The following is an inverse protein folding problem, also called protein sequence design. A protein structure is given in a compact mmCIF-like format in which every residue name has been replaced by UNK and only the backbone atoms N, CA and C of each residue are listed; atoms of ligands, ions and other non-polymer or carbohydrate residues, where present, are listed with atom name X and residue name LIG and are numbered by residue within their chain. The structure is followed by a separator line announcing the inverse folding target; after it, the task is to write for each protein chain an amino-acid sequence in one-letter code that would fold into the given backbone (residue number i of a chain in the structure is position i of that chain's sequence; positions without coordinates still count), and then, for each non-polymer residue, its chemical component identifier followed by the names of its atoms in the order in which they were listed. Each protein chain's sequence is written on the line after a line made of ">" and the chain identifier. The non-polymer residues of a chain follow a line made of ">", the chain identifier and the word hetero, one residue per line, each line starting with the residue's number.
data_IF_436411361812
#
_entry.id   IF_436411361812
#
_cell.length_a   1.000
_cell.length_b   1.000
_cell.length_c   1.000
_cell.angle_alpha   90.00
_cell.angle_beta   90.00
_cell.angle_gamma   90.00
#
_symmetry.space_group_name_H-M   'P 1'
#
loop_
_entity.id
_entity.type
_entity.pdbx_description
1 polymer ?
#
# COMPACT_ATOMS: atom_id res chain seq x y z
N UNK A 1 4.84 4.78 -8.08
CA UNK A 1 4.08 5.51 -6.81
C UNK A 1 4.63 6.60 -7.44
N UNK A 2 2.53 7.10 -7.75
CA UNK A 2 2.31 8.61 -7.30
C UNK A 2 2.31 9.27 -6.30
N UNK A 3 2.95 11.04 -6.43
CA UNK A 3 3.09 11.11 -5.15
C UNK A 3 2.41 12.71 -5.59
N UNK A 4 1.11 12.58 -4.17
CA UNK A 4 0.24 14.19 -4.54
C UNK A 4 1.05 15.22 -3.52
N UNK A 5 1.58 16.35 -4.49
CA UNK A 5 1.96 17.51 -3.86
C UNK A 5 0.56 18.15 -3.69
N UNK A 6 0.65 18.90 -2.17
CA UNK A 6 -0.43 19.84 -1.90
C UNK A 6 0.48 20.91 -1.13
N UNK A 7 0.14 22.53 -1.16
CA UNK A 7 0.35 23.60 -0.35
C UNK A 7 0.06 23.21 1.15
N UNK A 8 0.52 23.70 2.34
CA UNK A 8 0.22 23.41 3.38
C UNK A 8 0.83 24.71 4.46
N UNK A 9 -0.25 25.39 5.05
CA UNK A 9 0.44 26.23 6.08
C UNK A 9 0.98 25.82 7.76
N UNK A 10 2.38 26.24 7.87
CA UNK A 10 2.58 26.40 9.30
C UNK A 10 1.94 26.99 9.65
N UNK A 11 1.78 27.11 11.40
CA UNK A 11 0.92 27.63 12.43
C UNK A 11 2.02 27.43 13.67
N UNK A 12 2.04 28.82 14.29
CA UNK A 12 2.80 28.97 15.23
C UNK A 12 2.47 27.85 16.57
N UNK A 13 3.32 27.08 17.41
CA UNK A 13 2.88 26.54 18.72
C UNK A 13 3.73 26.85 19.54
N UNK A 14 3.48 28.02 20.30
CA UNK A 14 4.50 28.54 21.00
C UNK A 14 6.29 28.58 20.45
N UNK A 15 7.24 28.06 20.75
CA UNK A 15 8.53 28.19 19.87
C UNK A 15 8.54 27.43 18.72
N UNK A 16 7.94 26.87 18.77
CA UNK A 16 7.21 25.67 17.50
C UNK A 16 6.39 26.09 16.68
N UNK A 17 6.47 25.48 15.39
CA UNK A 17 5.84 25.22 14.61
C UNK A 17 4.89 24.10 14.30
N UNK A 18 3.87 23.94 13.87
CA UNK A 18 2.69 22.84 13.47
C UNK A 18 1.92 22.99 11.96
N UNK A 19 2.24 21.99 11.21
CA UNK A 19 2.02 21.90 10.25
C UNK A 19 -0.06 21.66 9.72
N UNK A 20 -0.46 22.36 9.12
CA UNK A 20 -1.98 22.21 9.26
C UNK A 20 -2.69 20.90 8.41
N UNK A 21 -3.28 20.13 8.65
CA UNK A 21 -3.36 18.70 8.20
C UNK A 21 -5.12 18.75 7.80
N UNK A 22 -5.81 18.65 6.71
CA UNK A 22 -7.14 18.82 6.49
C UNK A 22 -7.87 17.91 7.21
N UNK A 23 -8.62 17.76 7.61
CA UNK A 23 -9.38 16.37 8.26
C UNK A 23 -9.77 15.41 7.32
N UNK A 24 -10.04 15.81 6.08
CA UNK A 24 -9.86 14.49 5.36
C UNK A 24 -8.75 13.29 4.99
N UNK A 25 -7.88 14.26 5.15
CA UNK A 25 -6.25 13.63 5.12
C UNK A 25 -5.99 12.89 6.36
N UNK A 26 -6.45 13.13 7.29
CA UNK A 26 -6.28 12.60 9.25
C UNK A 26 -7.51 11.23 9.40
N UNK A 27 -8.61 11.88 8.11
CA UNK A 27 -9.71 10.36 8.53
C UNK A 27 -9.06 9.26 7.27
N UNK A 28 -8.92 9.79 5.99
CA UNK A 28 -8.13 8.77 5.04
C UNK A 28 -6.78 7.94 5.47
N UNK A 29 -6.45 8.48 6.98
CA UNK A 29 -5.00 7.73 7.13
C UNK A 29 -4.77 7.32 8.49
N UNK A 30 -6.55 7.54 9.44
CA UNK A 30 -7.05 7.25 10.81
C UNK A 30 -5.72 7.57 11.01
N UNK A 31 -5.16 8.93 11.51
CA UNK A 31 -4.41 10.21 12.47
C UNK A 31 -5.48 10.37 13.24
N UNK A 32 -5.37 10.14 14.25
CA UNK A 32 -5.62 11.07 15.72
C UNK A 32 -5.37 11.52 17.00
N UNK A 33 -4.27 11.17 17.22
CA UNK A 33 -3.41 11.81 18.32
C UNK A 33 -1.94 12.00 18.02
N UNK A 34 -1.06 10.86 17.86
CA UNK A 34 0.03 10.76 17.46
C UNK A 34 0.74 10.61 16.08
N UNK A 35 1.97 10.56 15.46
CA UNK A 35 2.10 10.78 14.28
C UNK A 35 4.16 9.81 14.32
N UNK A 36 4.38 9.38 13.60
CA UNK A 36 6.27 9.38 14.15
C UNK A 36 6.48 10.88 12.74
N UNK A 37 7.45 11.04 12.78
CA UNK A 37 8.44 12.23 11.83
C UNK A 37 10.04 11.42 11.69
N UNK A 38 10.08 11.53 10.65
CA UNK A 38 11.54 10.85 10.21
C UNK A 38 11.82 11.70 8.94
N UNK A 39 13.06 11.79 9.66
CA UNK A 39 14.29 12.84 8.54
C UNK A 39 14.96 11.82 7.61
N UNK A 40 14.27 12.42 6.71
CA UNK A 40 15.10 11.79 5.29
C UNK A 40 15.71 12.38 4.28
N UNK A 41 16.70 12.21 3.13
CA UNK A 41 17.11 12.78 2.90
C UNK A 41 16.41 14.22 1.84
N UNK A 42 15.32 13.41 1.19
CA UNK A 42 14.34 14.53 0.57
C UNK A 42 13.24 15.39 1.36
N UNK A 43 13.35 14.87 3.11
CA UNK A 43 13.19 15.86 3.72
C UNK A 43 12.19 15.41 4.71
N UNK A 44 10.81 15.81 5.59
CA UNK A 44 10.45 14.99 6.34
C UNK A 44 9.27 13.91 6.28
N UNK A 45 9.36 12.79 6.40
CA UNK A 45 7.67 12.09 6.43
C UNK A 45 6.74 11.74 7.91
N UNK A 46 6.06 12.02 7.19
CA UNK A 46 5.09 11.59 8.62
C UNK A 46 3.85 10.54 8.24
N UNK A 47 4.02 9.50 9.31
CA UNK A 47 2.99 8.70 9.36
C UNK A 47 2.75 8.25 10.19
N UNK A 48 1.67 7.53 10.44
CA UNK A 48 0.85 6.97 11.68
C UNK A 48 1.63 6.32 12.65
N UNK A 49 1.56 6.41 14.24
CA UNK A 49 2.00 5.41 14.68
C UNK A 49 1.43 4.00 14.58
N UNK A 50 2.35 2.85 14.13
CA UNK A 50 1.84 2.04 13.92
C UNK A 50 1.85 1.01 14.99
N UNK A 51 -0.02 0.80 15.94
CA UNK A 51 0.11 -0.10 17.08
C UNK A 51 0.00 -1.42 16.17
N UNK A 52 1.56 -2.31 16.49
CA UNK A 52 2.17 -3.54 16.21
C UNK A 52 1.45 -4.14 14.57
N UNK A 53 1.56 -3.98 13.53
CA UNK A 53 1.26 -5.30 12.72
C UNK A 53 1.67 -6.11 12.71
N UNK A 54 1.63 -7.16 13.24
CA UNK A 54 2.29 -8.33 13.17
C UNK A 54 3.35 -8.23 12.06
N UNK A 55 4.90 -8.74 12.52
CA UNK A 55 5.85 -8.70 11.39
C UNK A 55 4.98 -9.94 10.43
N UNK A 56 5.78 -9.08 8.92
CA UNK A 56 5.81 -10.01 7.90
C UNK A 56 5.54 -11.68 7.98
N UNK A 57 6.58 -11.89 9.12
CA UNK A 57 6.90 -13.37 9.72
C UNK A 57 5.41 -14.06 10.17
N UNK A 58 4.24 -13.28 10.97
CA UNK A 58 3.42 -13.91 11.11
C UNK A 58 2.17 -13.95 10.59
N UNK A 59 2.46 -13.18 9.18
CA UNK A 59 1.43 -13.33 8.45
C UNK A 59 1.53 -14.87 7.48
N UNK A 60 2.62 -14.45 7.13
CA UNK A 60 3.36 -15.68 6.10
C UNK A 60 3.07 -17.27 7.19
N UNK A 61 2.56 -17.14 7.95
CA UNK A 61 2.26 -18.74 9.30
C UNK A 61 1.01 -18.36 9.59
N UNK A 62 0.33 -17.34 9.03
CA UNK A 62 -1.24 -17.51 9.37
C UNK A 62 -1.81 -17.84 7.83
N UNK A 63 -1.20 -17.51 6.56
CA UNK A 63 -1.27 -17.42 5.22
C UNK A 63 -1.15 -19.11 5.04
N UNK A 64 0.38 -20.04 5.77
CA UNK A 64 0.89 -21.30 4.79
C UNK A 64 -0.34 -22.33 5.91
N UNK A 65 -1.12 -21.89 7.58
CA UNK A 65 -2.08 -22.86 7.87
C UNK A 65 -3.15 -22.43 7.71
N UNK A 66 -3.63 -21.26 6.80
CA UNK A 66 -5.25 -21.28 6.23
C UNK A 66 -5.12 -22.17 4.62
N UNK A 67 -4.76 -24.03 4.72
CA UNK A 67 -5.41 -24.31 3.62
C UNK A 67 -6.38 -23.90 2.47
N UNK A 68 -6.27 -22.81 2.22
CA UNK A 68 -7.27 -22.55 1.15
C UNK A 68 -6.81 -23.11 -0.41
N UNK A 69 -8.14 -24.22 -0.56
CA UNK A 69 -8.10 -24.88 -1.73
C UNK A 69 -8.58 -24.26 -2.66
N UNK A 70 -7.43 -24.01 -3.29
CA UNK A 70 -7.44 -23.14 -5.22
C UNK A 70 -8.12 -23.63 -6.05
N UNK A 71 -8.49 -24.88 -6.07
CA UNK A 71 -9.24 -25.71 -7.34
C UNK A 71 -9.92 -24.60 -7.76
N UNK A 72 -10.23 -24.57 -7.68
CA UNK A 72 -11.42 -22.97 -8.19
C UNK A 72 -10.82 -21.93 -9.36
N UNK A 73 -9.52 -21.99 -8.88
CA UNK A 73 -8.80 -21.29 -10.18
C UNK A 73 -8.51 -21.68 -11.33
N UNK A 74 -8.32 -22.86 -11.41
CA UNK A 74 -7.78 -23.71 -12.80
C UNK A 74 -9.12 -23.45 -13.88
N UNK A 75 -10.12 -23.37 -13.38
CA UNK A 75 -11.42 -23.34 -14.55
C UNK A 75 -11.14 -22.47 -15.66
N UNK A 76 -10.73 -21.33 -15.26
CA UNK A 76 -10.56 -19.78 -16.30
C UNK A 76 -9.33 -19.65 -16.96
N UNK A 77 -8.76 -20.65 -16.89
CA UNK A 77 -7.42 -20.49 -17.64
C UNK A 77 -7.39 -21.05 -19.39
N UNK A 78 -8.68 -21.63 -19.56
CA UNK A 78 -9.24 -22.34 -20.83
C UNK A 78 -9.49 -21.82 -21.78
N UNK A 79 -10.22 -20.45 -21.23
CA UNK A 79 -10.61 -19.83 -22.22
C UNK A 79 -10.41 -18.59 -23.28
N UNK A 80 -8.69 -18.65 -23.09
CA UNK A 80 -7.63 -17.35 -23.38
C UNK A 80 -6.48 -17.83 -24.56
N UNK A 81 -6.36 -19.41 -24.67
CA UNK A 81 -4.92 -19.21 -25.26
C UNK A 81 -5.54 -19.74 -26.49
N UNK A 82 -6.33 -19.42 -27.52
CA UNK A 82 -6.30 -20.35 -29.10
C UNK A 82 -4.71 -20.51 -29.25
N UNK A 83 -4.31 -22.05 -29.67
CA UNK A 83 -3.38 -22.12 -30.23
C UNK A 83 -3.29 -21.89 -31.42
N UNK A 84 -2.67 -20.41 -32.47
CA UNK A 84 -3.27 -20.42 -33.61
C UNK A 84 -1.79 -21.29 -34.15
N UNK A 85 -2.11 -22.51 -34.84
CA UNK A 85 -1.42 -23.34 -35.58
C UNK A 85 -0.72 -21.98 -36.63
N UNK A 86 0.22 -22.08 -36.61
CA UNK A 86 1.04 -21.19 -37.97
C UNK A 86 1.06 -22.39 -38.87
N UNK A 87 0.36 -22.59 -39.92
CA UNK A 87 0.37 -23.30 -41.09
C UNK A 87 2.11 -23.62 -41.48
N UNK A 88 2.86 -24.36 -42.00
CA UNK A 88 3.94 -24.73 -42.70
C UNK A 88 2.97 -24.99 -44.21
N UNK A 89 2.76 -24.14 -45.45
CA UNK A 89 2.54 -24.56 -46.68
C UNK A 89 4.06 -25.64 -46.85
N UNK A 90 4.09 -27.27 -47.63
CA UNK A 90 5.08 -27.87 -48.13
C UNK A 90 4.57 -27.34 -49.45
N UNK A 91 5.66 -26.87 -49.64
CA UNK A 91 6.42 -27.52 -51.42
C UNK A 91 8.28 -27.88 -51.54
#
# INVERSE_FOLDING_TARGET
>A
METFIRDTRLVTIGNSKGIRLPQILLNKYSIFNELFLEETERGILLRKKEENKLSYEETYKAIAEAQEDWTDFDQTLLDGLEKDEFNTPSI
#
